data_IF_311091256740
#
_entry.id   IF_311091256740
#
_cell.length_a   1.000
_cell.length_b   1.000
_cell.length_c   1.000
_cell.angle_alpha   90.00
_cell.angle_beta   90.00
_cell.angle_gamma   90.00
#
_symmetry.space_group_name_H-M   'P 1'
#
loop_
_entity.id
_entity.type
_entity.pdbx_description
1 polymer ?
#
# COMPACT_ATOMS: atom_id res chain seq x y z
N UNK A 1 -6.00 -3.65 -16.21
CA UNK A 1 -4.39 -3.72 -15.48
C UNK A 1 -3.86 -5.36 -15.70
N UNK A 2 -4.03 -6.37 -15.82
CA UNK A 2 -4.14 -7.42 -16.32
C UNK A 2 -3.04 -7.33 -17.66
N UNK A 3 -3.15 -6.41 -18.54
CA UNK A 3 -2.68 -6.53 -19.72
C UNK A 3 -1.64 -5.18 -20.27
N UNK A 4 -1.77 -4.44 -18.67
CA UNK A 4 -1.22 -3.07 -18.76
C UNK A 4 0.40 -3.70 -18.21
N UNK A 5 1.29 -2.19 -18.15
CA UNK A 5 2.49 -2.63 -17.44
C UNK A 5 2.36 -2.28 -15.77
N UNK A 6 1.51 -2.24 -15.18
CA UNK A 6 1.17 -2.29 -13.76
C UNK A 6 1.31 -3.53 -13.25
N UNK A 7 2.62 -3.26 -12.06
CA UNK A 7 2.93 -4.42 -11.45
C UNK A 7 2.30 -5.61 -11.05
N UNK A 8 1.25 -5.18 -9.80
CA UNK A 8 0.51 -5.61 -9.08
C UNK A 8 -1.11 -4.98 -9.17
N UNK A 9 -1.95 -5.62 -8.62
CA UNK A 9 -3.51 -5.42 -8.13
C UNK A 9 -3.33 -4.61 -6.86
N UNK A 10 -3.52 -3.28 -6.31
CA UNK A 10 -3.51 -2.61 -4.98
C UNK A 10 -5.34 -2.77 -4.57
N UNK A 11 -5.52 -3.28 -3.64
CA UNK A 11 -6.84 -3.85 -3.68
C UNK A 11 -7.15 -3.06 -2.00
N UNK A 12 -8.05 -2.27 -1.95
CA UNK A 12 -8.59 -1.36 -0.94
C UNK A 12 -9.91 -2.02 -0.09
N UNK A 13 -10.02 -2.83 1.14
CA UNK A 13 -10.93 -3.16 1.93
C UNK A 13 -11.32 -2.13 3.24
N UNK A 14 -12.73 -1.63 3.25
CA UNK A 14 -12.82 -0.73 3.77
C UNK A 14 -14.02 -0.78 4.90
N UNK A 15 -14.06 -1.22 6.36
CA UNK A 15 -15.47 -1.96 6.77
C UNK A 15 -15.87 -0.53 7.15
N UNK A 16 -15.96 0.71 6.58
CA UNK A 16 -16.79 1.87 7.35
C UNK A 16 -17.00 2.01 9.41
N UNK A 17 -15.75 1.95 9.74
CA UNK A 17 -15.01 2.25 10.89
C UNK A 17 -13.90 2.21 11.47
N UNK A 18 -12.61 1.77 11.12
CA UNK A 18 -11.62 2.69 10.35
C UNK A 18 -11.81 3.43 9.98
N UNK A 19 -12.10 3.35 8.46
CA UNK A 19 -12.23 4.75 7.65
C UNK A 19 -13.77 4.92 7.88
N UNK A 20 -14.43 6.57 6.99
CA UNK A 20 -16.11 6.88 6.83
C UNK A 20 -16.42 6.37 6.02
N UNK A 21 -16.37 4.93 5.38
CA UNK A 21 -16.16 4.44 3.83
C UNK A 21 -16.55 2.95 4.33
N UNK A 22 -17.39 2.45 3.14
CA UNK A 22 -17.67 0.54 2.92
C UNK A 22 -16.99 0.46 1.54
N UNK A 23 -16.29 -0.10 1.35
CA UNK A 23 -15.94 -0.56 -0.23
C UNK A 23 -16.40 -2.04 -0.27
N UNK A 24 -15.50 -2.97 -0.45
CA UNK A 24 -15.72 -4.20 -1.03
C UNK A 24 -15.40 -5.42 0.13
N UNK A 25 -15.74 -6.52 0.19
CA UNK A 25 -14.82 -7.30 0.93
C UNK A 25 -14.57 -8.96 -0.07
N UNK A 26 -14.58 -9.91 0.87
CA UNK A 26 -13.58 -11.34 0.67
C UNK A 26 -14.32 -11.67 -0.31
N UNK A 27 -16.08 -11.36 -1.01
CA UNK A 27 -16.26 -12.38 -2.05
C UNK A 27 -16.17 -11.60 -3.47
N UNK A 28 -16.01 -10.08 -3.68
CA UNK A 28 -15.16 -9.54 -4.59
C UNK A 28 -14.13 -9.45 -4.81
N UNK A 29 -12.92 -10.06 -3.73
CA UNK A 29 -11.87 -10.54 -3.96
C UNK A 29 -11.52 -11.28 -4.52
N UNK A 30 -12.40 -12.68 -3.77
CA UNK A 30 -12.07 -13.92 -4.44
C UNK A 30 -12.48 -13.77 -6.84
N UNK A 31 -13.34 -12.95 -6.27
CA UNK A 31 -13.92 -12.82 -8.05
C UNK A 31 -12.52 -12.11 -8.72
N UNK A 32 -12.00 -11.31 -7.75
CA UNK A 32 -10.50 -10.68 -8.63
C UNK A 32 -9.42 -11.59 -8.70
N UNK A 33 -9.19 -12.37 -7.61
CA UNK A 33 -8.36 -13.67 -7.59
C UNK A 33 -8.14 -15.06 -9.06
N UNK A 34 -9.63 -15.06 -9.14
CA UNK A 34 -10.54 -15.67 -10.77
C UNK A 34 -9.34 -15.55 -11.61
N UNK A 35 -9.33 -14.22 -11.72
CA UNK A 35 -8.58 -13.32 -13.00
C UNK A 35 -7.55 -12.66 -13.30
N UNK A 36 -6.99 -12.20 -11.92
CA UNK A 36 -5.80 -11.45 -11.77
C UNK A 36 -4.59 -12.62 -12.71
N UNK A 37 -3.70 -12.35 -13.23
CA UNK A 37 -2.42 -12.72 -14.03
C UNK A 37 -1.44 -11.99 -13.21
N UNK A 38 -1.50 -11.05 -12.46
CA UNK A 38 -0.80 -10.24 -11.28
C UNK A 38 -1.08 -10.71 -9.82
N UNK A 39 0.49 -10.28 -8.81
CA UNK A 39 -0.20 -10.09 -7.25
C UNK A 39 -1.09 -9.59 -7.21
N UNK A 40 -1.85 -9.56 -5.71
CA UNK A 40 -2.56 -9.25 -4.96
C UNK A 40 -1.98 -8.56 -4.06
N UNK A 41 -1.83 -7.45 -4.18
CA UNK A 41 -1.59 -6.09 -3.36
C UNK A 41 -2.75 -5.88 -2.05
N UNK A 42 -3.31 -6.31 -1.07
CA UNK A 42 -4.65 -6.07 -0.17
C UNK A 42 -3.88 -5.05 0.99
N UNK A 43 -4.87 -3.71 1.01
CA UNK A 43 -4.65 -2.65 1.80
C UNK A 43 -5.72 -3.17 3.12
N UNK A 44 -5.77 -3.09 4.31
CA UNK A 44 -6.66 -3.16 5.23
C UNK A 44 -6.81 -1.88 5.58
N UNK A 45 -7.81 -1.15 5.45
CA UNK A 45 -8.34 0.22 6.02
C UNK A 45 -9.35 -1.00 7.08
N UNK A 46 -9.07 -1.27 8.20
CA UNK A 46 -10.27 -1.79 9.52
C UNK A 46 -9.94 -1.89 10.63
N UNK A 47 -10.61 -2.21 11.02
CA UNK A 47 -10.41 -2.38 12.31
C UNK A 47 -9.96 -4.20 12.92
N UNK A 48 -9.47 -4.31 13.85
CA UNK A 48 -9.22 -5.64 14.06
C UNK A 48 -8.74 -6.80 13.23
N UNK A 49 -7.29 -6.30 12.05
CA UNK A 49 -7.53 -6.89 10.98
C UNK A 49 -6.79 -8.23 11.59
N UNK A 50 -5.80 -8.64 12.63
CA UNK A 50 -5.48 -9.89 13.03
C UNK A 50 -7.10 -11.10 12.50
N UNK A 51 -7.97 -11.10 12.57
CA UNK A 51 -9.01 -11.73 12.89
C UNK A 51 -9.54 -12.21 11.11
N UNK A 52 -8.81 -11.86 10.41
CA UNK A 52 -8.76 -12.30 8.64
C UNK A 52 -7.63 -12.52 7.95
N UNK A 53 -6.85 -12.64 8.69
CA UNK A 53 -5.49 -12.48 8.09
C UNK A 53 -5.66 -14.06 7.23
N UNK A 54 -5.86 -15.21 7.61
CA UNK A 54 -6.09 -16.68 6.85
C UNK A 54 -7.19 -16.17 6.24
N UNK A 55 -8.45 -15.78 6.01
CA UNK A 55 -9.12 -15.61 5.24
C UNK A 55 -8.33 -14.85 3.80
N UNK A 56 -7.70 -13.70 4.12
CA UNK A 56 -7.05 -12.95 2.96
C UNK A 56 -6.11 -13.63 2.40
N UNK A 57 -5.06 -14.95 2.87
CA UNK A 57 -3.91 -15.63 2.76
C UNK A 57 -5.29 -16.67 1.77
N UNK A 58 -6.18 -17.53 2.19
CA UNK A 58 -6.75 -18.03 1.42
C UNK A 58 -7.19 -17.91 0.17
N UNK A 59 -8.00 -16.46 -0.09
CA UNK A 59 -8.21 -15.77 -0.81
C UNK A 59 -6.98 -15.23 -1.82
N UNK A 60 -5.79 -15.54 -1.85
CA UNK A 60 -4.60 -15.22 -2.82
C UNK A 60 -3.86 -13.99 -2.68
N UNK A 61 -3.88 -13.34 -1.30
CA UNK A 61 -3.58 -12.30 -1.18
C UNK A 61 -1.57 -12.51 -0.87
N UNK A 62 -1.13 -11.45 -1.69
CA UNK A 62 0.17 -12.22 -2.07
C UNK A 62 1.08 -11.24 -1.02
N UNK A 63 0.47 -9.57 -0.45
CA UNK A 63 1.13 -8.79 0.15
C UNK A 63 -0.50 -8.07 1.09
N UNK A 64 -0.46 -8.42 2.01
CA UNK A 64 -1.15 -7.75 3.10
C UNK A 64 -0.69 -6.84 4.21
N UNK A 65 -1.31 -5.38 3.77
CA UNK A 65 -0.43 -4.29 4.37
C UNK A 65 -2.12 -4.10 5.46
N UNK A 66 -1.40 -4.32 6.85
CA UNK A 66 -2.44 -3.45 8.09
C UNK A 66 -2.11 -2.15 8.31
N UNK A 67 -3.10 -1.27 8.87
CA UNK A 67 -2.82 -0.05 9.70
C UNK A 67 -2.03 0.07 10.96
N UNK A 68 -1.11 0.53 10.68
CA UNK A 68 -0.10 0.98 12.24
C UNK A 68 -1.00 1.24 13.52
N UNK A 69 -2.37 2.18 13.04
CA UNK A 69 -3.33 2.51 14.03
C UNK A 69 -4.46 1.04 14.60
N UNK A 70 -4.67 0.53 13.56
CA UNK A 70 -5.31 -0.33 13.83
C UNK A 70 -4.62 -1.83 14.81
N UNK A 71 -3.51 -1.88 14.90
CA UNK A 71 -2.43 -3.30 15.46
C UNK A 71 -2.05 -2.65 16.77
N UNK A 72 -2.46 -3.11 18.11
CA UNK A 72 -2.51 -2.52 19.35
C UNK A 72 -0.88 -3.41 19.70
N UNK A 73 -0.76 -4.77 18.76
CA UNK A 73 0.45 -5.86 18.61
C UNK A 73 0.79 -5.80 17.37
N UNK A 74 0.91 -4.77 16.94
CA UNK A 74 1.88 -4.74 15.45
C UNK A 74 2.74 -5.63 15.18
N UNK A 75 3.90 -6.30 16.15
CA UNK A 75 4.77 -7.19 15.39
C UNK A 75 3.99 -8.35 15.41
N UNK A 76 3.18 -9.01 16.48
CA UNK A 76 2.37 -10.51 16.29
C UNK A 76 1.51 -10.06 15.03
N UNK A 77 0.96 -9.35 14.33
CA UNK A 77 0.72 -9.03 13.44
C UNK A 77 1.04 -9.57 12.33
N UNK A 78 2.43 -8.92 12.09
CA UNK A 78 3.49 -9.07 11.26
C UNK A 78 3.95 -10.54 11.11
N UNK A 79 4.27 -11.33 12.25
CA UNK A 79 4.34 -12.54 12.72
C UNK A 79 3.38 -13.79 11.75
N UNK A 80 2.56 -13.18 12.38
CA UNK A 80 0.97 -13.96 11.76
C UNK A 80 0.66 -13.73 10.65
N UNK A 81 1.00 -12.50 9.22
CA UNK A 81 1.01 -12.64 7.81
C UNK A 81 2.05 -13.53 7.33
N UNK A 82 3.06 -13.39 7.96
CA UNK A 82 3.90 -14.07 7.34
C UNK A 82 3.78 -15.37 7.59
N UNK A 83 3.06 -16.07 8.65
CA UNK A 83 3.06 -17.41 8.67
C UNK A 83 2.26 -17.95 8.03
N UNK A 84 1.04 -16.97 7.46
CA UNK A 84 0.36 -17.54 5.98
C UNK A 84 1.11 -17.44 4.98
N UNK A 85 2.46 -16.93 4.71
CA UNK A 85 2.94 -17.35 3.64
C UNK A 85 3.18 -16.11 2.68
N UNK A 86 2.23 -14.51 3.10
CA UNK A 86 2.20 -13.23 2.74
C UNK A 86 3.09 -12.29 3.12
N UNK A 87 3.38 -11.34 1.94
CA UNK A 87 4.40 -10.51 2.54
C UNK A 87 3.57 -9.83 3.48
N UNK A 88 4.13 -9.03 4.14
CA UNK A 88 3.99 -8.46 5.56
C UNK A 88 3.94 -6.55 5.30
N UNK A 89 2.67 -5.90 5.00
CA UNK A 89 3.11 -4.75 5.16
C UNK A 89 2.01 -3.95 6.34
N UNK A 90 2.84 -2.72 6.58
CA UNK A 90 2.28 -1.63 7.38
C UNK A 90 2.03 -0.20 6.74
N UNK A 91 0.60 0.09 6.69
CA UNK A 91 0.20 1.63 6.50
C UNK A 91 0.45 2.50 7.82
N UNK A 92 0.72 3.43 7.45
CA UNK A 92 0.66 4.95 8.26
C UNK A 92 -0.02 5.73 8.28
N UNK A 93 -1.01 6.23 8.54
CA UNK A 93 -1.75 7.50 8.60
C UNK A 93 -0.62 9.05 8.23
N UNK A 94 -1.08 9.83 7.15
CA UNK A 94 -0.32 11.39 7.31
C UNK A 94 0.20 11.88 8.83
N UNK A 95 -0.52 11.80 9.45
CA UNK A 95 -0.02 12.34 10.74
C UNK A 95 0.99 11.22 11.80
N UNK A 96 1.08 10.50 11.61
CA UNK A 96 1.47 9.17 12.40
C UNK A 96 2.83 9.15 11.89
N UNK A 97 3.96 9.09 12.58
CA UNK A 97 5.28 9.19 12.46
C UNK A 97 6.00 8.08 12.41
N UNK A 98 6.64 8.18 10.81
CA UNK A 98 7.64 7.13 10.51
C UNK A 98 8.70 6.27 11.91
N UNK A 99 9.34 7.11 12.52
CA UNK A 99 10.12 6.81 13.63
C UNK A 99 9.38 5.67 14.48
N UNK A 100 7.94 5.25 14.62
CA UNK A 100 7.29 4.30 15.12
C UNK A 100 7.77 2.90 14.75
N UNK A 101 7.90 3.00 13.42
CA UNK A 101 8.22 1.70 13.32
C UNK A 101 9.78 0.98 12.91
N UNK A 102 10.57 2.21 13.93
CA UNK A 102 11.83 2.06 13.90
C UNK A 102 12.32 0.53 14.60
N UNK A 103 11.97 0.10 15.26
CA UNK A 103 12.27 -1.94 16.10
C UNK A 103 11.32 -2.45 15.36
N UNK A 104 10.76 -2.31 14.56
CA UNK A 104 9.70 -3.48 13.64
C UNK A 104 10.33 -3.27 12.33
N UNK A 105 11.32 -2.30 11.84
CA UNK A 105 11.11 -2.14 10.18
C UNK A 105 11.85 -3.59 9.42
N UNK A 106 12.42 -4.27 10.31
CA UNK A 106 13.02 -5.60 9.44
C UNK A 106 12.25 -6.98 9.54
N UNK A 107 11.21 -6.28 10.21
CA UNK A 107 9.99 -7.96 10.28
C UNK A 107 9.07 -6.70 9.07
N UNK A 108 9.39 -5.94 8.26
CA UNK A 108 8.10 -5.45 7.69
C UNK A 108 8.93 -5.45 6.40
N UNK A 109 7.92 -6.45 5.56
CA UNK A 109 8.40 -6.29 3.55
C UNK A 109 7.81 -4.56 2.87
N UNK A 110 6.86 -4.24 3.38
CA UNK A 110 6.19 -3.00 2.50
C UNK A 110 5.77 -1.94 4.05
N UNK A 111 6.53 -0.54 3.99
CA UNK A 111 5.67 0.33 4.76
C UNK A 111 5.26 1.34 3.74
N UNK A 112 3.83 1.31 3.60
CA UNK A 112 2.46 2.15 2.95
C UNK A 112 2.28 3.27 3.84
N UNK A 113 2.60 4.50 3.16
CA UNK A 113 2.55 5.75 3.64
C UNK A 113 1.46 6.31 2.90
N UNK A 114 0.63 6.69 3.66
CA UNK A 114 -0.59 6.95 3.07
C UNK A 114 0.04 8.56 3.32
N UNK A 115 -0.35 9.43 1.74
CA UNK A 115 -0.62 10.79 1.20
C UNK A 115 -1.78 11.17 1.09
N UNK A 116 -2.37 10.73 1.36
CA UNK A 116 -4.14 11.12 1.79
C UNK A 116 -4.82 10.94 2.77
N UNK A 117 -5.40 11.32 3.31
CA UNK A 117 -6.20 10.34 4.43
C UNK A 117 -7.39 9.53 4.09
N UNK A 118 -6.79 8.39 4.73
CA UNK A 118 -7.13 6.84 4.30
C UNK A 118 -9.15 7.12 4.20
N UNK A 119 -9.69 6.43 3.24
CA UNK A 119 -11.31 6.17 3.14
C UNK A 119 -11.93 6.85 1.70
N UNK A 120 -11.05 7.24 1.36
CA UNK A 120 -11.57 8.06 -0.27
C UNK A 120 -10.84 8.53 -1.00
N UNK A 121 -10.97 7.84 -2.71
CA UNK A 121 -9.80 8.12 -3.86
C UNK A 121 -10.08 9.41 -4.29
N UNK A 122 -9.29 10.14 -4.80
CA UNK A 122 -9.61 11.14 -5.82
C UNK A 122 -9.18 12.98 -4.93
N UNK A 123 -8.26 12.83 -3.85
CA UNK A 123 -8.40 14.01 -2.89
C UNK A 123 -6.70 14.14 -3.13
N UNK A 124 -6.81 15.13 -2.51
CA UNK A 124 -5.32 16.45 -3.06
C UNK A 124 -4.09 15.80 -2.30
N UNK A 125 -3.00 15.50 -2.89
CA UNK A 125 -1.67 15.24 -2.10
C UNK A 125 -1.41 15.83 -1.19
N UNK A 126 -0.66 15.54 0.07
CA UNK A 126 -0.02 15.91 1.16
C UNK A 126 1.12 15.76 0.80
N UNK A 127 2.07 17.18 0.67
CA UNK A 127 3.23 17.51 0.00
C UNK A 127 4.33 17.24 1.63
N UNK A 128 3.88 17.12 2.43
CA UNK A 128 4.64 16.15 3.96
C UNK A 128 5.26 15.26 3.48
N UNK A 129 4.18 14.25 2.81
CA UNK A 129 4.66 13.26 2.13
C UNK A 129 5.77 12.26 1.76
N UNK A 130 6.92 13.75 1.05
CA UNK A 130 8.09 13.37 0.46
C UNK A 130 9.37 13.69 1.96
N UNK A 131 8.66 14.47 2.69
CA UNK A 131 9.62 14.20 4.36
C UNK A 131 9.74 13.27 4.87
N UNK A 132 8.21 12.34 4.68
CA UNK A 132 7.86 11.08 5.52
C UNK A 132 9.02 10.35 4.77
N UNK A 133 8.89 9.97 3.05
CA UNK A 133 9.48 8.70 2.49
C UNK A 133 10.98 8.86 2.83
N UNK A 134 11.60 10.08 2.87
CA UNK A 134 12.70 10.43 3.00
C UNK A 134 13.56 10.19 4.38
N UNK A 135 12.56 10.29 5.60
CA UNK A 135 13.03 9.87 6.97
C UNK A 135 13.20 8.53 6.93
N UNK A 136 11.74 8.06 6.00
CA UNK A 136 11.59 6.06 5.95
C UNK A 136 12.91 5.65 5.18
N UNK A 137 13.38 6.06 4.19
CA UNK A 137 14.57 5.79 3.66
C UNK A 137 15.78 5.87 4.11
N UNK A 138 16.29 6.69 4.77
CA UNK A 138 17.19 6.62 5.91
C UNK A 138 17.04 5.59 7.07
N UNK A 139 16.34 5.11 7.55
CA UNK A 139 15.79 4.82 8.34
C UNK A 139 15.94 2.89 7.83
N UNK A 140 15.65 2.90 6.91
CA UNK A 140 15.82 1.75 6.17
C UNK A 140 16.97 1.42 6.10
N UNK A 141 17.73 2.11 5.48
CA UNK A 141 19.81 2.28 4.99
C UNK A 141 20.26 2.21 6.09
N UNK A 142 19.91 2.85 6.87
CA UNK A 142 20.76 2.81 8.82
C UNK A 142 20.80 1.66 9.37
N UNK A 143 19.40 1.04 8.82
CA UNK A 143 19.25 -0.40 9.61
C UNK A 143 19.92 -1.76 8.44
N UNK A 144 19.81 -0.95 7.74
CA UNK A 144 20.33 -2.61 6.56
C UNK A 144 19.04 -3.53 6.24
N UNK A 145 17.91 -2.62 6.39
CA UNK A 145 16.75 -3.18 6.18
C UNK A 145 16.02 -3.83 4.63
N UNK A 146 15.66 -4.50 4.11
CA UNK A 146 14.90 -4.94 2.66
C UNK A 146 13.60 -4.15 2.49
N UNK A 147 12.82 -3.40 3.41
CA UNK A 147 11.62 -3.04 3.40
C UNK A 147 11.48 -1.77 2.34
N UNK A 148 10.47 -2.52 1.40
CA UNK A 148 10.10 -1.13 0.76
C UNK A 148 9.08 0.13 0.48
N UNK A 149 9.20 1.04 -0.07
CA UNK A 149 8.22 2.29 0.43
C UNK A 149 7.04 2.39 -0.50
N UNK A 150 6.21 2.15 -0.65
CA UNK A 150 5.02 2.40 -1.14
C UNK A 150 4.15 3.57 -0.68
N UNK A 151 3.57 4.11 -1.75
CA UNK A 151 2.43 5.80 -1.79
C UNK A 151 1.46 5.19 -2.26
N UNK A 152 0.44 5.28 -1.14
CA UNK A 152 -0.58 5.38 -1.69
C UNK A 152 -1.28 6.46 -1.29
N UNK A 153 -2.46 7.64 -2.74
CA UNK A 153 -3.20 8.76 -2.15
C UNK A 153 -2.65 9.94 -3.16
N UNK A 154 -3.32 10.52 -4.26
CA UNK A 154 -3.50 11.25 -4.80
C UNK A 154 -1.62 11.44 -6.04
N UNK A 155 -1.25 10.54 -6.26
CA UNK A 155 -0.52 10.00 -6.87
C UNK A 155 -0.53 10.17 -8.27
N UNK A 156 0.13 10.66 -9.24
CA UNK A 156 0.24 11.36 -10.78
C UNK A 156 1.28 11.66 -11.43
N UNK A 157 1.29 11.93 -12.66
CA UNK A 157 2.36 12.23 -13.53
C UNK A 157 3.33 13.61 -12.88
N UNK A 158 2.56 14.28 -12.46
CA UNK A 158 3.24 15.40 -11.52
C UNK A 158 4.13 14.95 -10.08
N UNK A 159 4.01 14.53 -9.60
CA UNK A 159 4.40 14.01 -8.34
C UNK A 159 5.21 12.61 -8.52
N UNK A 160 4.93 11.58 -8.94
CA UNK A 160 5.69 10.35 -8.82
C UNK A 160 7.04 10.76 -9.28
N UNK A 161 8.01 11.56 -9.99
CA UNK A 161 8.92 11.33 -10.12
C UNK A 161 9.59 11.86 -8.73
N UNK A 162 9.18 12.82 -8.29
CA UNK A 162 9.31 13.38 -6.93
C UNK A 162 9.65 12.58 -5.98
N UNK A 163 8.42 11.97 -5.77
CA UNK A 163 8.01 10.45 -5.04
C UNK A 163 9.36 9.61 -5.12
N UNK A 164 9.88 9.30 -5.85
CA UNK A 164 10.18 7.91 -6.57
C UNK A 164 11.77 8.96 -5.94
N UNK A 165 12.55 9.82 -6.21
CA UNK A 165 13.56 10.80 -6.05
C UNK A 165 14.00 10.65 -4.14
N UNK A 166 12.60 11.08 -3.47
CA UNK A 166 12.38 10.88 -2.13
C UNK A 166 13.04 8.94 -1.95
N UNK A 167 12.87 8.51 -2.52
CA UNK A 167 12.93 7.07 -2.00
C UNK A 167 12.34 6.21 -2.10
N UNK A 168 10.73 6.32 -2.26
CA UNK A 168 9.79 5.52 -3.27
C UNK A 168 9.91 4.47 -4.10
N UNK A 169 9.53 3.05 -3.73
CA UNK A 169 10.10 2.04 -4.61
C UNK A 169 8.54 1.54 -5.21
N UNK A 170 7.61 2.00 -5.17
CA UNK A 170 6.06 1.64 -5.09
C UNK A 170 5.07 2.88 -5.41
N UNK A 171 4.19 2.98 -6.58
CA UNK A 171 3.60 4.21 -6.67
C UNK A 171 1.86 3.22 -6.69
N UNK A 172 1.18 3.76 -5.73
CA UNK A 172 -0.31 3.13 -6.31
C UNK A 172 -1.31 4.79 -6.72
N UNK A 173 -1.48 4.71 -8.13
CA UNK A 173 -2.42 5.45 -8.56
C UNK A 173 -3.77 4.94 -9.33
N UNK A 174 -4.57 4.84 -8.38
CA UNK A 174 -6.14 4.64 -8.18
C UNK A 174 -6.91 5.81 -9.57
N UNK A 175 -7.40 6.91 -8.71
CA UNK A 175 -8.10 7.66 -9.58
C UNK A 175 -7.48 8.35 -10.54
N UNK A 176 -6.28 8.92 -11.05
CA UNK A 176 -5.59 8.98 -12.00
C UNK A 176 -5.77 8.20 -13.44
N UNK A 177 -5.36 7.03 -13.16
CA UNK A 177 -5.49 6.16 -13.77
C UNK A 177 -7.09 5.59 -15.03
N UNK A 178 -7.90 5.64 -13.43
CA UNK A 178 -9.42 5.53 -14.05
C UNK A 178 -9.73 6.16 -14.42
N UNK A 179 -9.47 7.33 -14.12
CA UNK A 179 -10.46 8.40 -14.77
C UNK A 179 -9.19 9.10 -15.97
N UNK A 180 -8.38 8.26 -16.69
CA UNK A 180 -8.11 8.50 -17.56
C UNK A 180 -7.95 8.11 -18.89
N UNK A 181 -8.20 9.20 -20.11
CA UNK A 181 -8.88 8.16 -21.44
C UNK A 181 -8.76 7.28 -21.86
N UNK A 182 -7.05 6.75 -21.67
CA UNK A 182 -6.23 6.22 -22.16
C UNK A 182 -5.47 5.07 -20.96
N UNK A 183 -5.89 4.52 -20.15
CA UNK A 183 -5.83 3.97 -18.67
C UNK A 183 -4.33 2.82 -19.15
N UNK A 184 -4.00 2.36 -19.75
CA UNK A 184 -3.04 1.67 -20.66
C UNK A 184 -1.79 2.18 -20.50
N UNK A 185 -1.92 3.35 -21.74
CA UNK A 185 -1.03 4.57 -21.76
C UNK A 185 -0.87 5.49 -20.39
N UNK A 186 -1.68 5.66 -19.70
CA UNK A 186 -1.48 6.46 -18.26
C UNK A 186 -0.47 5.76 -17.21
N UNK A 187 -0.54 4.25 -17.67
CA UNK A 187 0.08 3.02 -16.71
C UNK A 187 1.19 3.21 -17.08
N UNK A 188 1.72 3.40 -18.50
CA UNK A 188 3.26 3.14 -19.31
C UNK A 188 4.05 4.27 -19.00
N UNK A 189 3.25 5.19 -19.31
CA UNK A 189 3.90 6.79 -18.46
C UNK A 189 4.52 6.70 -17.17
N UNK A 190 3.54 6.51 -16.41
CA UNK A 190 4.19 6.50 -15.24
C UNK A 190 5.06 5.63 -14.95
N UNK A 191 5.10 4.16 -15.32
CA UNK A 191 6.27 3.44 -15.20
C UNK A 191 7.62 3.76 -16.08
N UNK A 192 7.16 4.12 -16.99
CA UNK A 192 8.58 4.79 -17.74
C UNK A 192 9.37 6.03 -16.50
N UNK A 193 8.77 6.89 -15.97
CA UNK A 193 8.63 7.70 -14.95
C UNK A 193 9.62 7.27 -14.17
N UNK A 194 9.25 5.37 -13.35
CA UNK A 194 9.99 4.58 -12.35
C UNK A 194 11.43 4.41 -13.11
N UNK A 195 11.22 4.38 -14.41
CA UNK A 195 12.21 3.70 -14.78
C UNK A 195 13.92 4.46 -15.71
N UNK A 196 13.52 5.98 -15.10
CA UNK A 196 14.02 7.16 -16.04
C UNK A 196 15.23 8.00 -14.94
#
# INVERSE_FOLDING_TARGET
INDSDADWFHIDIMDGVFVPNISFGMPVLQAINKHAKKPLDVHLMIVDPDRYIKEFADLGANHLTVHYEACPHLHRTLQAIKAEGMKAGVAINPHTNVDLLKDVIKDIDIVLVMSVNPGFGGQSFIEHTYHKVQRLKEMILNQNAETLIEIDGGVTNKNALELINAGADILVAGSYVFKAENQLETIKELKHLANS
#
